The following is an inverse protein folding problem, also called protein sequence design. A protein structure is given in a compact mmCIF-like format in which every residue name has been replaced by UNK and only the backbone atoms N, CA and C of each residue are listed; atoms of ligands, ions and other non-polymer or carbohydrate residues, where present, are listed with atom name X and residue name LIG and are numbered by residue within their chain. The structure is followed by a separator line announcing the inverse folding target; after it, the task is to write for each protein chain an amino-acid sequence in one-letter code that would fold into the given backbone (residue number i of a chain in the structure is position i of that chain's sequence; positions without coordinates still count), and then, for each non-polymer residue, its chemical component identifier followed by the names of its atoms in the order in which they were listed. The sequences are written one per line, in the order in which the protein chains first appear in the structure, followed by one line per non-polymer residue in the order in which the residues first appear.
data_IF_899298390096
#
_entry.id   IF_899298390096
#
_cell.length_a   1.000
_cell.length_b   1.000
_cell.length_c   1.000
_cell.angle_alpha   90.00
_cell.angle_beta   90.00
_cell.angle_gamma   90.00
#
_symmetry.space_group_name_H-M   'P 1'
#
loop_
_entity.id
_entity.type
_entity.pdbx_description
1 polymer ?
#
# COMPACT_ATOMS: atom_id res chain seq x y z
N UNK A 1 -25.66 44.35 -9.01
CA UNK A 1 -24.68 43.38 -9.69
C UNK A 1 -23.81 43.71 -10.87
N UNK A 2 -24.44 45.67 -11.52
CA UNK A 2 -23.14 45.67 -12.23
C UNK A 2 -22.22 46.20 -11.75
N UNK A 3 -22.39 46.94 -10.38
CA UNK A 3 -21.57 47.29 -9.46
C UNK A 3 -20.21 47.09 -9.17
N UNK A 4 -20.57 45.04 -9.01
CA UNK A 4 -19.69 44.42 -8.31
C UNK A 4 -18.40 44.21 -9.68
N UNK A 5 -19.48 43.62 -10.95
CA UNK A 5 -18.48 43.28 -12.36
C UNK A 5 -17.89 44.50 -12.23
N UNK A 6 -17.86 46.17 -12.62
CA UNK A 6 -16.92 46.78 -12.82
C UNK A 6 -15.76 47.65 -11.83
N UNK A 7 -15.90 46.78 -10.88
CA UNK A 7 -15.14 46.51 -9.63
C UNK A 7 -13.74 45.94 -10.35
N UNK A 8 -14.23 44.53 -10.22
CA UNK A 8 -13.78 43.17 -10.37
C UNK A 8 -12.70 43.56 -11.92
N UNK A 9 -13.28 43.46 -13.23
CA UNK A 9 -12.44 44.26 -14.41
C UNK A 9 -11.43 45.66 -14.03
N UNK A 10 -11.71 46.16 -13.13
CA UNK A 10 -10.95 47.21 -12.65
C UNK A 10 -9.97 46.60 -12.01
N UNK A 11 -9.77 45.63 -11.04
CA UNK A 11 -8.97 44.95 -10.33
C UNK A 11 -7.82 43.92 -11.05
N UNK A 12 -8.37 43.22 -12.03
CA UNK A 12 -8.07 42.36 -13.12
C UNK A 12 -6.99 43.37 -13.82
N UNK A 13 -7.36 44.47 -14.17
CA UNK A 13 -6.75 45.07 -15.25
C UNK A 13 -5.54 45.75 -14.28
N UNK A 14 -5.78 46.18 -13.21
CA UNK A 14 -4.73 46.55 -12.16
C UNK A 14 -3.32 45.38 -12.04
N UNK A 15 -4.01 44.17 -11.78
CA UNK A 15 -3.24 42.77 -11.64
C UNK A 15 -2.20 42.66 -13.02
N UNK A 16 -3.21 42.59 -14.40
CA UNK A 16 -2.43 41.88 -15.56
C UNK A 16 -1.34 43.44 -15.81
N UNK A 17 -1.52 44.21 -15.62
CA UNK A 17 -1.00 45.35 -15.91
C UNK A 17 0.73 45.43 -15.19
N UNK A 18 0.66 44.84 -13.70
CA UNK A 18 1.73 44.46 -12.65
C UNK A 18 2.46 43.23 -12.91
N UNK A 19 1.51 42.53 -14.12
CA UNK A 19 2.71 41.17 -14.36
C UNK A 19 2.68 41.62 -16.04
N UNK A 20 2.44 42.39 -16.94
CA UNK A 20 2.94 43.06 -18.59
C UNK A 20 4.81 42.98 -18.00
N UNK A 21 5.45 42.86 -18.89
CA UNK A 21 6.77 42.08 -18.97
C UNK A 21 7.23 43.50 -19.81
N UNK A 22 6.15 44.11 -20.19
CA UNK A 22 6.77 45.77 -20.55
C UNK A 22 7.31 47.15 -19.48
N UNK A 23 6.90 46.55 -18.38
CA UNK A 23 7.18 46.94 -17.21
C UNK A 23 7.71 46.10 -16.04
N UNK A 24 8.89 46.33 -16.05
CA UNK A 24 9.38 45.74 -14.48
C UNK A 24 9.16 46.09 -13.42
N UNK A 25 8.41 45.64 -13.07
CA UNK A 25 7.62 45.42 -11.56
C UNK A 25 8.20 44.85 -10.46
N UNK A 26 8.87 45.18 -9.32
CA UNK A 26 9.20 44.95 -8.67
C UNK A 26 8.57 43.46 -7.95
N UNK A 27 9.94 42.70 -7.90
CA UNK A 27 9.12 41.12 -7.39
C UNK A 27 8.06 41.14 -6.57
N UNK A 28 7.74 42.11 -5.49
CA UNK A 28 7.45 41.75 -4.25
C UNK A 28 5.52 42.30 -4.90
N UNK A 29 5.20 42.90 -5.88
CA UNK A 29 4.53 43.11 -6.86
C UNK A 29 3.62 42.36 -7.59
N UNK A 30 4.74 41.45 -7.81
CA UNK A 30 4.45 40.23 -8.63
C UNK A 30 3.59 39.46 -7.43
N UNK A 31 4.32 39.10 -6.49
CA UNK A 31 3.99 38.02 -5.07
C UNK A 31 2.46 38.81 -4.81
N UNK A 32 2.66 39.67 -4.84
CA UNK A 32 1.34 39.91 -4.18
C UNK A 32 -0.39 39.96 -4.99
N UNK A 33 0.26 40.26 -6.78
CA UNK A 33 -0.61 40.02 -7.74
C UNK A 33 -0.92 38.63 -7.92
N UNK A 34 0.10 37.45 -7.59
CA UNK A 34 -0.21 36.30 -7.60
C UNK A 34 -0.79 35.72 -6.47
N UNK A 35 -0.70 36.32 -5.18
CA UNK A 35 -1.40 35.80 -3.80
C UNK A 35 -2.91 36.59 -4.04
N UNK A 36 -3.20 37.94 -4.27
CA UNK A 36 -4.47 37.98 -4.79
C UNK A 36 -5.33 37.71 -6.07
N UNK A 37 -4.35 37.23 -6.59
CA UNK A 37 -5.32 36.27 -7.80
C UNK A 37 -5.60 34.84 -7.35
N UNK A 38 -4.76 34.32 -5.85
CA UNK A 38 -5.05 33.13 -5.13
C UNK A 38 -6.46 33.15 -4.79
N UNK A 39 -6.27 34.24 -3.50
CA UNK A 39 -7.31 34.66 -2.91
C UNK A 39 -8.90 35.10 -3.69
N UNK A 40 -8.70 35.72 -4.92
CA UNK A 40 -9.86 35.82 -5.91
C UNK A 40 -10.46 34.16 -6.44
N UNK A 41 -9.58 34.02 -6.55
CA UNK A 41 -9.58 31.97 -6.96
C UNK A 41 -10.45 31.16 -5.99
N UNK A 42 -10.15 31.37 -4.93
CA UNK A 42 -11.38 30.55 -3.64
C UNK A 42 -11.97 30.97 -3.42
N UNK A 43 -12.60 32.00 -3.76
CA UNK A 43 -13.74 32.50 -3.46
C UNK A 43 -14.94 32.49 -4.32
N UNK A 44 -14.59 32.36 -5.77
CA UNK A 44 -15.19 32.69 -6.85
C UNK A 44 -15.01 31.48 -7.84
N UNK A 45 -15.98 30.43 -8.22
CA UNK A 45 -15.87 29.42 -8.50
C UNK A 45 -16.31 29.82 -9.98
N UNK A 46 -16.92 30.91 -10.64
CA UNK A 46 -16.91 31.33 -11.88
C UNK A 46 -15.76 31.71 -12.46
N UNK A 47 -15.33 32.27 -11.44
CA UNK A 47 -13.76 32.86 -12.15
C UNK A 47 -12.67 32.18 -12.37
N UNK A 48 -12.57 31.20 -11.29
CA UNK A 48 -11.66 30.04 -11.79
C UNK A 48 -11.82 29.13 -12.90
N UNK A 49 -13.47 29.09 -13.61
CA UNK A 49 -13.62 28.49 -14.68
C UNK A 49 -13.32 29.50 -15.73
N UNK A 50 -13.60 30.97 -15.57
CA UNK A 50 -13.27 32.15 -16.87
C UNK A 50 -11.77 31.94 -17.09
N UNK A 51 -10.68 31.85 -16.11
CA UNK A 51 -9.71 31.91 -16.00
C UNK A 51 -8.88 30.51 -16.78
N UNK A 52 -9.16 29.01 -16.26
CA UNK A 52 -9.57 28.32 -17.04
C UNK A 52 -9.45 27.95 -18.67
N UNK A 53 -10.56 28.73 -18.63
CA UNK A 53 -11.38 28.81 -20.22
C UNK A 53 -10.39 29.60 -20.80
N UNK A 54 -9.81 30.75 -20.52
CA UNK A 54 -9.21 32.09 -21.46
C UNK A 54 -8.00 31.19 -21.69
N UNK A 55 -7.68 30.71 -23.02
CA UNK A 55 -6.21 30.76 -23.48
C UNK A 55 -5.15 31.98 -23.52
N UNK A 56 -5.64 32.83 -23.67
CA UNK A 56 -4.59 33.68 -23.84
C UNK A 56 -4.12 34.59 -22.55
N UNK A 57 -5.02 34.20 -21.61
CA UNK A 57 -4.15 34.44 -20.41
C UNK A 57 -3.03 33.70 -19.49
N UNK A 58 -3.79 32.29 -19.61
CA UNK A 58 -2.78 31.66 -19.62
C UNK A 58 -1.59 31.18 -20.09
N UNK A 59 -1.03 31.82 -21.48
CA UNK A 59 -0.59 32.07 -21.90
C UNK A 59 0.59 33.12 -21.59
N UNK A 60 -0.22 34.12 -21.25
CA UNK A 60 0.38 35.37 -20.57
C UNK A 60 1.19 34.94 -19.52
N UNK A 61 0.79 34.12 -18.76
CA UNK A 61 1.03 33.55 -17.11
C UNK A 61 2.03 32.77 -17.16
N UNK A 62 1.70 31.64 -18.30
CA UNK A 62 3.27 30.66 -18.86
C UNK A 62 4.03 31.47 -19.29
N UNK A 63 3.99 32.70 -20.19
CA UNK A 63 5.35 33.44 -20.82
C UNK A 63 6.09 34.71 -20.02
N UNK A 64 5.05 34.25 -18.78
CA UNK A 64 6.23 35.60 -17.46
C UNK A 64 6.52 34.71 -16.72
N UNK A 65 7.19 33.73 -16.86
CA UNK A 65 7.63 32.60 -15.52
C UNK A 65 9.36 32.18 -16.22
N UNK A 66 10.14 32.70 -15.61
CA UNK A 66 11.52 32.70 -15.90
C UNK A 66 11.60 30.84 -15.25
N UNK A 67 12.01 30.05 -16.36
CA UNK A 67 12.74 28.65 -16.14
C UNK A 67 13.21 28.24 -14.88
N UNK A 68 13.78 29.30 -14.22
CA UNK A 68 14.60 29.52 -12.93
C UNK A 68 13.40 29.58 -11.63
N UNK A 69 12.38 29.84 -11.87
CA UNK A 69 11.54 30.21 -10.96
C UNK A 69 10.77 29.08 -10.52
N UNK A 70 10.00 28.28 -11.60
CA UNK A 70 9.44 27.42 -11.70
C UNK A 70 9.52 26.17 -10.17
N UNK A 71 10.73 26.36 -9.63
CA UNK A 71 10.88 25.67 -8.10
C UNK A 71 9.93 26.25 -6.78
N UNK A 72 9.54 27.77 -7.37
CA UNK A 72 9.18 28.80 -6.12
C UNK A 72 7.61 28.72 -6.23
N UNK A 73 7.10 28.22 -7.91
CA UNK A 73 5.57 27.93 -8.59
C UNK A 73 4.77 26.49 -8.12
N UNK A 74 6.01 25.24 -8.08
CA UNK A 74 5.54 24.62 -6.99
C UNK A 74 5.04 24.72 -5.58
N UNK A 75 5.76 25.27 -4.96
CA UNK A 75 5.07 26.08 -3.23
C UNK A 75 3.66 26.44 -3.31
N UNK A 76 3.24 26.89 -4.70
CA UNK A 76 2.17 27.68 -4.55
C UNK A 76 0.50 26.79 -4.89
N UNK A 77 0.99 25.50 -5.21
CA UNK A 77 0.12 24.09 -5.23
C UNK A 77 -0.46 24.66 -6.62
N UNK A 78 -0.58 25.05 -7.60
CA UNK A 78 -0.48 25.07 -9.30
C UNK A 78 -0.52 23.38 -9.24
N UNK A 79 -0.36 22.02 -8.48
CA UNK A 79 -0.23 21.24 -8.83
C UNK A 79 -2.35 21.00 -9.24
N UNK A 80 -2.72 21.77 -8.97
CA UNK A 80 -4.50 22.42 -9.60
C UNK A 80 -4.66 22.20 -10.94
N UNK A 81 -3.53 22.69 -11.65
CA UNK A 81 -3.81 22.78 -13.35
C UNK A 81 -2.79 21.27 -14.04
N UNK A 82 -2.02 20.58 -13.21
CA UNK A 82 -1.79 19.59 -13.44
C UNK A 82 -3.08 18.66 -13.11
N UNK A 83 -3.60 19.05 -12.00
CA UNK A 83 -4.72 17.86 -12.21
C UNK A 83 -5.70 18.32 -12.67
N UNK A 84 -6.42 19.30 -13.22
CA UNK A 84 -7.26 19.54 -14.26
C UNK A 84 -7.14 18.71 -15.45
N UNK A 85 -5.48 18.74 -15.94
CA UNK A 85 -5.08 17.86 -17.33
C UNK A 85 -5.43 16.68 -16.62
N UNK A 86 -5.31 15.83 -15.54
CA UNK A 86 -5.55 14.49 -14.70
C UNK A 86 -6.79 13.94 -14.80
N UNK A 87 -7.97 15.13 -14.59
CA UNK A 87 -9.00 14.95 -14.96
C UNK A 87 -9.81 15.62 -16.34
N UNK A 88 -9.15 15.89 -17.15
CA UNK A 88 -8.77 16.12 -18.51
C UNK A 88 -8.42 14.66 -18.98
N UNK A 89 -7.37 13.95 -17.96
CA UNK A 89 -7.49 12.49 -18.70
C UNK A 89 -8.41 11.80 -17.48
N UNK A 90 -9.37 12.20 -16.83
CA UNK A 90 -10.81 11.44 -16.43
C UNK A 90 -11.62 11.41 -17.62
N UNK A 91 -11.57 12.71 -18.31
CA UNK A 91 -12.80 12.73 -19.40
C UNK A 91 -12.32 12.32 -20.33
N UNK A 92 -10.88 11.90 -20.73
CA UNK A 92 -10.61 11.12 -21.63
C UNK A 92 -10.22 9.42 -21.94
N UNK A 93 -9.97 9.46 -20.20
CA UNK A 93 -10.62 7.47 -19.67
C UNK A 93 -11.69 7.06 -20.20
N UNK A 94 -12.62 8.34 -19.40
CA UNK A 94 -14.21 7.73 -19.95
C UNK A 94 -14.85 7.58 -21.75
N UNK A 95 -13.44 7.19 -22.67
CA UNK A 95 -13.34 7.65 -24.00
C UNK A 95 -12.64 6.90 -24.73
N UNK A 96 -11.84 6.30 -23.83
CA UNK A 96 -10.75 4.79 -24.24
C UNK A 96 -11.43 4.07 -24.17
N UNK A 97 -12.28 3.31 -24.92
CA UNK A 97 -12.72 1.68 -25.22
C UNK A 97 -11.79 0.88 -25.97
N UNK A 98 -10.42 1.19 -25.33
CA UNK A 98 -9.50 0.12 -25.40
C UNK A 98 -8.48 -0.30 -24.79
N UNK A 99 -8.12 -0.82 -23.75
CA UNK A 99 -7.04 -1.53 -22.81
C UNK A 99 -6.01 -1.15 -23.44
N UNK A 100 -5.49 -0.91 -24.56
CA UNK A 100 -3.80 -1.01 -24.97
C UNK A 100 -3.43 0.62 -24.43
N UNK A 101 -3.96 1.65 -24.35
CA UNK A 101 -2.88 2.89 -24.34
C UNK A 101 -3.18 3.51 -22.65
N UNK A 102 -2.99 2.57 -21.41
CA UNK A 102 -2.50 2.86 -20.25
C UNK A 102 -1.19 2.44 -19.15
N UNK A 103 -0.26 1.97 -20.90
CA UNK A 103 0.89 1.50 -20.55
C UNK A 103 1.95 2.89 -20.49
N UNK A 104 1.87 4.12 -21.00
CA UNK A 104 2.73 5.07 -21.37
C UNK A 104 3.03 5.66 -20.38
N UNK A 105 2.22 6.19 -19.65
CA UNK A 105 2.41 7.45 -18.05
C UNK A 105 3.23 6.24 -17.40
N UNK A 106 3.05 5.44 -17.10
CA UNK A 106 3.63 4.33 -16.19
C UNK A 106 5.28 3.81 -16.92
N UNK A 107 5.30 3.57 -17.88
CA UNK A 107 6.30 3.20 -18.47
C UNK A 107 7.32 4.16 -18.48
N UNK A 108 6.98 5.42 -18.19
CA UNK A 108 7.61 6.68 -18.07
C UNK A 108 7.87 6.56 -16.71
N UNK A 109 7.27 6.67 -15.46
CA UNK A 109 7.61 6.73 -14.09
C UNK A 109 8.47 5.15 -13.92
N UNK A 110 8.48 4.23 -14.38
CA UNK A 110 9.32 2.78 -14.31
C UNK A 110 10.35 3.54 -15.13
N UNK A 111 10.96 4.16 -16.24
CA UNK A 111 12.01 4.63 -16.84
C UNK A 111 12.78 5.54 -15.95
N UNK A 112 12.02 6.13 -14.91
CA UNK A 112 12.62 7.26 -14.17
C UNK A 112 13.24 6.57 -12.74
N UNK A 113 11.98 5.36 -12.36
CA UNK A 113 12.91 4.70 -11.07
C UNK A 113 13.96 3.67 -11.90
N UNK A 114 13.96 2.95 -12.92
CA UNK A 114 15.12 2.52 -13.65
C UNK A 114 16.32 3.53 -13.84
N UNK A 115 16.14 4.08 -14.26
CA UNK A 115 17.52 5.46 -14.12
C UNK A 115 18.09 5.47 -12.91
N UNK A 116 16.95 6.39 -12.38
CA UNK A 116 17.96 6.38 -10.33
C UNK A 116 18.34 5.01 -10.04
N UNK A 117 18.17 3.68 -10.33
CA UNK A 117 18.33 2.70 -9.57
C UNK A 117 19.79 2.33 -9.98
N UNK A 118 19.98 2.32 -11.47
CA UNK A 118 21.06 2.28 -12.39
C UNK A 118 22.11 2.97 -12.33
N UNK A 119 21.61 4.30 -11.97
CA UNK A 119 22.84 5.20 -12.16
C UNK A 119 23.95 5.60 -11.29
N UNK A 120 23.36 4.90 -9.58
CA UNK A 120 23.74 5.31 -8.25
C UNK A 120 24.07 4.42 -7.81
N UNK A 121 25.42 4.36 -7.35
CA UNK A 121 26.23 3.14 -6.64
C UNK A 121 25.61 3.38 -5.09
N UNK A 122 25.48 2.70 -3.94
CA UNK A 122 24.88 2.41 -2.57
C UNK A 122 24.95 3.80 -2.06
N UNK A 123 25.71 4.78 -2.36
CA UNK A 123 26.20 5.73 -1.45
C UNK A 123 25.35 6.87 -1.57
N UNK A 124 24.69 6.97 -2.39
CA UNK A 124 23.48 8.46 -2.90
C UNK A 124 22.22 7.99 -2.60
N UNK A 125 21.90 6.79 -1.97
CA UNK A 125 20.30 6.96 -1.80
C UNK A 125 19.80 7.47 -0.18
N UNK A 126 20.49 7.55 0.58
CA UNK A 126 20.19 8.93 1.72
C UNK A 126 20.14 10.43 0.95
N UNK A 127 20.68 10.91 0.22
CA UNK A 127 20.50 12.05 -0.36
C UNK A 127 18.88 12.13 -1.38
N UNK A 128 18.26 10.65 -2.06
CA UNK A 128 17.29 10.60 -2.62
C UNK A 128 16.27 11.14 -1.42
N UNK A 129 16.31 10.82 -0.17
CA UNK A 129 14.82 10.74 0.79
C UNK A 129 15.15 12.49 1.16
N UNK A 130 15.62 13.35 0.75
CA UNK A 130 15.01 14.54 0.28
C UNK A 130 13.56 14.70 -0.05
N UNK A 131 12.75 15.62 0.83
CA UNK A 131 11.27 16.16 0.86
C UNK A 131 10.51 15.98 -0.86
N UNK A 132 11.56 16.62 -1.83
CA UNK A 132 10.88 16.63 -2.90
C UNK A 132 10.93 15.02 -4.03
N UNK A 133 11.68 14.24 -3.51
CA UNK A 133 11.50 12.82 -4.19
C UNK A 133 10.41 12.03 -3.04
N UNK A 134 10.49 12.42 -1.95
CA UNK A 134 9.24 12.20 -1.28
C UNK A 134 7.92 12.24 -1.83
N UNK A 135 7.31 12.88 -2.19
CA UNK A 135 6.45 13.61 -2.76
C UNK A 135 6.30 12.52 -4.11
N UNK A 136 7.63 12.58 -4.91
CA UNK A 136 6.93 11.81 -6.40
C UNK A 136 6.99 10.24 -6.08
N UNK A 137 7.88 9.65 -4.52
CA UNK A 137 7.44 8.07 -4.13
C UNK A 137 6.18 8.01 -3.90
N UNK A 138 5.90 8.72 -3.14
CA UNK A 138 4.41 8.77 -2.47
C UNK A 138 3.21 8.94 -3.55
N UNK A 139 2.95 9.71 -4.74
CA UNK A 139 2.70 9.81 -5.54
C UNK A 139 2.00 8.44 -6.60
N UNK A 140 3.59 8.01 -6.96
CA UNK A 140 3.31 7.07 -7.70
C UNK A 140 3.32 5.62 -7.06
N UNK A 141 2.99 5.29 -5.46
CA UNK A 141 2.37 4.18 -4.63
C UNK A 141 0.98 4.95 -4.91
N UNK A 142 0.51 6.08 -4.44
CA UNK A 142 -1.23 5.97 -4.84
C UNK A 142 -1.89 5.37 -5.74
N UNK A 143 -0.92 6.14 -7.05
CA UNK A 143 -1.26 5.47 -8.46
C UNK A 143 -1.51 4.21 -8.57
N UNK A 144 -1.08 3.01 -8.18
CA UNK A 144 -0.22 1.83 -8.18
C UNK A 144 -1.77 1.77 -7.11
N UNK A 145 -1.74 1.39 -6.00
CA UNK A 145 -3.17 1.65 -5.71
C UNK A 145 -4.19 1.45 -6.03
N UNK A 146 -4.02 2.70 -6.55
CA UNK A 146 -5.68 2.98 -7.60
C UNK A 146 -5.73 2.16 -8.26
N UNK A 147 -5.23 1.91 -9.43
CA UNK A 147 -4.43 1.02 -10.56
C UNK A 147 -5.04 -0.33 -10.20
N UNK A 148 -4.40 -0.79 -8.72
CA UNK A 148 -4.57 -2.11 -8.62
C UNK A 148 -6.23 -2.25 -7.47
N UNK A 149 -6.91 -1.55 -6.87
CA UNK A 149 -8.05 -1.66 -6.69
C UNK A 149 -9.32 -1.58 -7.33
N UNK A 150 -9.09 -0.40 -8.21
CA UNK A 150 -10.28 -0.31 -9.64
C UNK A 150 -10.57 -0.99 -10.27
N UNK A 151 -10.00 -2.57 -9.91
CA UNK A 151 -10.64 -4.28 -10.95
C UNK A 151 -11.27 -4.64 -10.19
N UNK A 152 -11.74 -4.13 -8.97
CA UNK A 152 -12.37 -4.84 -7.74
C UNK A 152 -13.92 -4.70 -8.01
N UNK A 153 -13.90 -3.39 -7.96
CA UNK A 153 -15.22 -3.01 -8.24
C UNK A 153 -16.39 -3.22 -9.35
N UNK A 154 -15.58 -3.63 -10.27
CA UNK A 154 -15.99 -4.08 -11.42
C UNK A 154 -17.27 -5.01 -11.79
N UNK A 155 -17.08 -6.39 -10.74
CA UNK A 155 -17.20 -7.64 -10.28
C UNK A 155 -18.33 -7.56 -9.78
N UNK A 156 -18.93 -7.07 -9.22
CA UNK A 156 -19.89 -7.43 -7.72
C UNK A 156 -21.24 -7.11 -8.34
N UNK A 157 -21.22 -7.01 -9.67
CA UNK A 157 -22.83 -7.01 -10.44
C UNK A 157 -23.62 -8.22 -11.04
N UNK A 158 -22.41 -9.18 -11.43
CA UNK A 158 -22.83 -10.20 -11.83
C UNK A 158 -23.53 -11.88 -11.27
N UNK A 159 -24.68 -11.71 -11.14
CA UNK A 159 -25.19 -12.86 -10.84
C UNK A 159 -25.04 -14.50 -10.97
N UNK A 160 -24.64 -15.30 -10.58
CA UNK A 160 -24.90 -16.42 -10.46
C UNK A 160 -25.55 -17.72 -11.58
N UNK A 161 -24.64 -17.38 -12.62
CA UNK A 161 -24.22 -17.99 -13.64
C UNK A 161 -22.64 -19.00 -13.80
N UNK A 162 -22.45 -20.16 -13.58
CA UNK A 162 -21.39 -20.42 -13.15
C UNK A 162 -20.70 -20.16 -14.57
N UNK A 163 -19.53 -19.81 -14.39
CA UNK A 163 -18.80 -18.59 -15.46
C UNK A 163 -17.61 -18.90 -14.93
N UNK A 164 -16.23 -18.89 -16.65
CA UNK A 164 -15.70 -19.58 -16.14
C UNK A 164 -14.36 -18.98 -15.75
N UNK A 165 -12.81 -19.32 -15.50
CA UNK A 165 -11.79 -18.38 -14.95
C UNK A 165 -11.66 -17.57 -16.33
N UNK A 166 -12.08 -16.13 -15.53
CA UNK A 166 -11.98 -15.26 -16.10
C UNK A 166 -10.62 -14.61 -16.46
N UNK A 167 -9.98 -14.86 -17.94
CA UNK A 167 -9.03 -14.57 -18.18
C UNK A 167 -8.37 -13.28 -17.75
N UNK A 168 -7.69 -13.05 -16.68
CA UNK A 168 -6.56 -12.15 -16.00
C UNK A 168 -6.04 -11.72 -17.27
N UNK A 169 -6.24 -10.55 -17.88
CA UNK A 169 -6.19 -9.89 -19.15
C UNK A 169 -4.59 -10.24 -19.40
N UNK A 170 -3.30 -10.70 -20.30
CA UNK A 170 -2.33 -10.16 -20.56
C UNK A 170 -1.46 -9.40 -20.32
N UNK A 171 -2.54 -7.91 -20.42
CA UNK A 171 -1.85 -6.46 -20.12
C UNK A 171 -1.47 -6.85 -18.29
N UNK A 172 -2.66 -7.20 -18.03
CA UNK A 172 -2.40 -7.19 -16.17
C UNK A 172 -1.26 -8.19 -15.75
N UNK A 173 -1.00 -9.03 -16.16
CA UNK A 173 0.15 -10.14 -16.19
C UNK A 173 1.45 -9.45 -16.27
N UNK A 174 1.86 -8.78 -17.42
CA UNK A 174 3.00 -8.11 -17.68
C UNK A 174 3.38 -6.30 -17.16
N UNK A 175 2.11 -6.38 -16.47
CA UNK A 175 2.21 -4.83 -15.95
C UNK A 175 2.72 -5.34 -14.27
N UNK A 176 1.90 -6.32 -13.44
CA UNK A 176 2.60 -7.06 -12.42
C UNK A 176 3.55 -7.59 -12.36
N UNK A 177 4.45 -8.16 -13.44
CA UNK A 177 5.86 -8.16 -13.22
C UNK A 177 6.53 -7.51 -13.62
N UNK A 178 6.35 -6.26 -14.25
CA UNK A 178 7.00 -4.55 -13.66
C UNK A 178 7.05 -3.94 -12.90
N UNK A 179 5.95 -4.59 -11.63
CA UNK A 179 5.98 -3.89 -10.41
C UNK A 179 6.75 -5.15 -9.68
N UNK A 180 6.80 -6.12 -9.95
CA UNK A 180 7.62 -7.13 -8.82
C UNK A 180 9.18 -6.76 -9.46
N UNK A 181 9.50 -6.81 -10.41
CA UNK A 181 10.99 -6.41 -10.95
C UNK A 181 11.48 -5.65 -10.83
N UNK A 182 10.68 -4.33 -10.07
CA UNK A 182 11.24 -3.05 -10.54
C UNK A 182 10.70 -2.27 -8.69
N UNK A 183 9.82 -1.92 -8.36
CA UNK A 183 9.10 -1.56 -7.54
C UNK A 183 9.03 -2.23 -6.27
N UNK A 184 9.05 -3.46 -6.33
CA UNK A 184 9.06 -4.25 -5.08
C UNK A 184 10.99 -3.86 -4.42
N UNK A 185 11.53 -4.51 -5.28
CA UNK A 185 12.97 -4.54 -5.06
C UNK A 185 13.06 -3.46 -4.28
N UNK A 186 12.52 -1.98 -4.99
CA UNK A 186 12.93 -0.66 -4.49
C UNK A 186 12.37 -0.05 -3.05
N UNK A 187 11.08 -0.58 -3.02
CA UNK A 187 10.44 -0.78 -1.90
C UNK A 187 11.13 -1.63 -0.66
N UNK A 188 11.08 -2.62 -0.62
CA UNK A 188 12.07 -3.66 0.03
C UNK A 188 13.56 -2.87 0.82
N UNK A 189 14.31 -2.11 -0.49
CA UNK A 189 15.48 -1.29 -0.39
C UNK A 189 15.53 -0.21 0.72
N UNK A 190 14.20 0.41 0.71
CA UNK A 190 13.54 1.92 1.27
C UNK A 190 13.58 1.15 2.78
N UNK A 191 12.49 0.24 3.26
CA UNK A 191 12.70 -0.15 4.06
C UNK A 191 13.36 -0.81 4.89
N UNK A 192 14.59 -1.42 4.32
CA UNK A 192 15.57 -1.81 5.17
C UNK A 192 16.69 -0.46 5.57
N UNK A 193 16.43 1.08 5.09
CA UNK A 193 17.05 1.74 5.16
C UNK A 193 16.76 2.68 5.76
N UNK A 194 15.58 2.84 5.91
CA UNK A 194 14.62 3.52 7.22
C UNK A 194 14.44 2.98 8.25
N UNK A 195 14.76 1.41 8.36
CA UNK A 195 14.59 0.87 9.74
C UNK A 195 16.02 0.84 10.36
N UNK A 196 16.90 1.32 9.95
CA UNK A 196 18.17 1.31 10.22
C UNK A 196 18.30 2.82 10.95
N UNK A 197 17.91 3.91 10.54
CA UNK A 197 17.57 4.95 10.39
C UNK A 197 16.36 5.19 11.90
N UNK A 198 15.50 4.64 11.64
CA UNK A 198 14.62 4.58 13.08
C UNK A 198 15.04 4.38 14.05
N UNK A 199 16.12 4.39 14.68
CA UNK A 199 17.15 3.79 15.88
C UNK A 199 17.35 4.99 15.84
N UNK A 200 17.54 5.74 15.08
CA UNK A 200 18.71 7.31 15.48
C UNK A 200 17.79 8.35 16.45
N UNK A 201 16.68 8.29 16.35
CA UNK A 201 15.59 9.30 16.71
C UNK A 201 14.56 10.25 14.95
N UNK A 202 13.32 9.67 15.37
CA UNK A 202 12.23 9.53 14.37
C UNK A 202 12.12 10.89 13.79
N UNK A 203 12.32 11.25 12.85
CA UNK A 203 11.59 12.27 11.94
C UNK A 203 10.14 11.73 11.53
N UNK A 204 8.96 12.93 11.08
CA UNK A 204 7.58 12.51 11.33
C UNK A 204 7.62 11.59 9.92
N UNK A 205 8.12 12.45 8.92
CA UNK A 205 8.09 12.14 7.26
C UNK A 205 8.52 10.31 7.11
N UNK A 206 10.01 9.84 7.66
CA UNK A 206 10.14 8.74 7.57
C UNK A 206 9.53 7.53 8.09
N UNK A 207 8.62 8.07 9.27
CA UNK A 207 7.85 7.16 9.52
C UNK A 207 6.46 7.30 8.50
N UNK A 208 6.16 7.87 8.05
CA UNK A 208 4.62 7.77 7.12
C UNK A 208 5.15 7.05 5.87
N UNK A 209 6.98 7.59 5.47
CA UNK A 209 6.70 7.07 4.18
C UNK A 209 6.93 5.10 4.76
N UNK A 210 7.31 4.93 5.42
CA UNK A 210 7.61 3.06 5.96
C UNK A 210 6.01 3.01 5.92
N UNK A 211 5.47 3.56 6.55
CA UNK A 211 3.62 3.23 6.43
C UNK A 211 3.22 2.85 5.18
N UNK A 212 3.08 3.81 3.94
CA UNK A 212 3.02 3.90 2.85
C UNK A 212 4.01 2.81 1.81
N UNK A 213 5.08 2.53 2.35
CA UNK A 213 5.76 1.97 1.63
C UNK A 213 5.33 0.23 2.31
N UNK A 214 4.92 0.24 3.10
CA UNK A 214 4.11 -1.22 3.67
C UNK A 214 2.60 -1.44 3.72
N UNK A 215 2.23 -0.87 3.00
CA UNK A 215 0.47 -0.44 2.31
C UNK A 215 0.60 -0.79 1.03
N UNK A 216 2.00 -0.28 0.19
CA UNK A 216 2.15 -0.85 -1.02
C UNK A 216 2.59 -2.36 -1.00
N UNK A 217 3.23 -2.44 -0.02
CA UNK A 217 3.86 -4.18 -0.57
C UNK A 217 2.95 -5.06 0.20
N UNK A 218 1.66 -4.57 1.25
CA UNK A 218 1.09 -5.49 1.14
C UNK A 218 0.10 -5.78 0.87
N UNK A 219 -0.70 -4.40 -0.31
CA UNK A 219 -1.44 -4.53 -1.55
C UNK A 219 -0.97 -5.68 -2.46
N UNK A 220 0.28 -5.82 -2.84
CA UNK A 220 0.80 -6.18 -3.61
C UNK A 220 0.82 -7.69 -3.71
N UNK A 221 1.37 -7.92 -2.33
CA UNK A 221 1.24 -9.37 -1.81
C UNK A 221 -0.24 -10.22 -1.97
N UNK A 222 -1.23 -9.10 -1.53
CA UNK A 222 -2.42 -10.02 -1.84
C UNK A 222 -3.14 -10.24 -3.05
N UNK A 223 -2.49 -9.08 -3.96
CA UNK A 223 -2.99 -9.35 -5.13
C UNK A 223 -2.04 -11.04 -6.11
N UNK A 224 -0.82 -10.65 -5.60
CA UNK A 224 0.20 -11.78 -6.07
C UNK A 224 -0.78 -12.98 -5.55
N UNK A 225 -0.92 -13.01 -4.16
CA UNK A 225 -1.39 -14.39 -3.52
C UNK A 225 -2.89 -14.30 -4.03
N UNK A 226 -3.79 -13.97 -4.31
CA UNK A 226 -5.03 -14.22 -4.66
C UNK A 226 -5.10 -14.03 -6.23
N UNK A 227 -4.44 -14.02 -7.03
CA UNK A 227 -4.81 -13.79 -8.67
C UNK A 227 -3.73 -14.27 -9.06
N UNK A 228 -2.59 -14.59 -8.59
CA UNK A 228 -1.41 -15.12 -9.41
C UNK A 228 -1.54 -16.59 -9.33
N UNK A 229 -1.67 -17.42 -10.12
CA UNK A 229 -1.52 -19.00 -9.95
C UNK A 229 -0.33 -19.64 -9.52
N UNK A 230 0.04 -20.56 -8.53
CA UNK A 230 1.08 -21.17 -8.03
C UNK A 230 2.23 -21.44 -9.12
N UNK A 231 1.75 -21.98 -10.13
CA UNK A 231 2.95 -22.21 -11.54
C UNK A 231 3.05 -21.57 -12.14
N UNK A 232 2.84 -19.70 -12.20
CA UNK A 232 3.35 -19.24 -12.93
C UNK A 232 4.37 -18.69 -12.64
N UNK A 233 5.29 -18.02 -13.86
CA UNK A 233 6.59 -17.42 -13.68
C UNK A 233 6.54 -16.40 -12.75
N UNK A 234 5.53 -15.38 -12.64
CA UNK A 234 6.00 -14.23 -11.74
C UNK A 234 5.78 -14.27 -10.07
N UNK A 235 5.09 -15.67 -9.95
CA UNK A 235 5.31 -16.08 -8.74
C UNK A 235 6.62 -16.32 -8.02
N UNK A 236 7.37 -16.94 -9.42
CA UNK A 236 9.46 -17.04 -9.20
C UNK A 236 9.93 -15.56 -8.69
N UNK A 237 9.73 -14.59 -9.13
CA UNK A 237 10.66 -13.53 -8.83
C UNK A 237 9.71 -12.54 -7.67
N UNK A 238 8.24 -13.22 -6.95
CA UNK A 238 7.96 -12.80 -5.91
C UNK A 238 8.82 -13.14 -4.66
N UNK A 239 9.02 -14.85 -5.18
CA UNK A 239 9.39 -15.40 -3.95
C UNK A 239 11.18 -15.15 -3.85
N UNK A 240 11.50 -14.86 -4.94
CA UNK A 240 13.38 -14.42 -4.95
C UNK A 240 13.14 -13.18 -3.77
N UNK A 241 12.31 -12.49 -3.80
CA UNK A 241 12.18 -11.02 -2.73
C UNK A 241 11.47 -11.37 -1.17
N UNK A 242 10.51 -12.15 -1.52
CA UNK A 242 9.82 -12.55 -0.12
C UNK A 242 10.18 -12.98 0.98
N UNK A 243 11.51 -13.55 1.02
CA UNK A 243 12.60 -13.91 2.16
C UNK A 243 13.26 -12.42 2.50
N UNK A 244 13.10 -11.31 1.61
CA UNK A 244 13.76 -10.10 2.05
C UNK A 244 12.82 -9.16 2.85
N UNK A 245 11.50 -9.28 2.13
CA UNK A 245 10.34 -8.89 2.94
C UNK A 245 10.29 -9.39 4.70
N UNK A 246 10.61 -11.14 4.43
CA UNK A 246 10.02 -11.83 5.55
C UNK A 246 10.94 -11.02 6.41
N UNK A 247 12.45 -11.03 6.41
CA UNK A 247 13.12 -10.75 7.28
C UNK A 247 13.13 -9.53 7.74
N UNK A 248 12.96 -8.49 7.11
CA UNK A 248 11.90 -7.20 7.01
C UNK A 248 11.02 -7.02 8.30
N UNK A 249 10.11 -7.56 7.68
CA UNK A 249 8.81 -7.87 8.82
C UNK A 249 9.19 -8.86 10.41
N UNK A 250 9.97 -9.88 10.32
CA UNK A 250 10.81 -10.17 11.62
C UNK A 250 11.31 -9.36 12.04
N UNK A 251 12.19 -7.97 11.58
CA UNK A 251 13.19 -7.17 12.24
C UNK A 251 11.58 -6.07 12.85
N UNK A 252 10.70 -5.59 12.08
CA UNK A 252 9.75 -4.88 12.66
C UNK A 252 9.13 -5.74 13.90
N UNK A 253 8.52 -7.07 13.49
CA UNK A 253 7.78 -7.41 15.06
C UNK A 253 9.28 -7.78 16.32
N UNK A 254 10.19 -7.87 16.08
CA UNK A 254 10.93 -8.45 16.87
C UNK A 254 11.60 -7.04 17.49
N UNK A 255 11.86 -6.22 16.60
CA UNK A 255 12.26 -4.76 17.24
C UNK A 255 11.38 -3.76 17.80
N UNK A 256 11.68 -2.75 18.70
CA UNK A 256 10.73 -2.01 19.32
C UNK A 256 9.59 -1.09 18.40
N UNK A 257 8.93 -1.53 17.81
CA UNK A 257 8.10 -0.76 16.90
C UNK A 257 7.05 -0.17 17.69
N UNK A 258 6.88 1.17 17.30
CA UNK A 258 5.91 2.08 18.53
C UNK A 258 4.88 2.25 17.91
N UNK A 259 3.96 1.55 16.66
CA UNK A 259 2.64 1.99 16.40
C UNK A 259 2.01 0.31 16.03
N UNK A 260 0.82 0.68 16.95
CA UNK A 260 -0.59 -0.68 16.31
C UNK A 260 -0.89 -0.34 14.98
N UNK A 261 -0.78 0.60 14.38
CA UNK A 261 -1.14 0.84 13.09
C UNK A 261 0.07 0.16 11.68
N UNK A 262 1.19 0.27 12.13
CA UNK A 262 2.89 -0.23 11.54
C UNK A 262 2.51 -1.78 11.62
N UNK A 263 2.51 -2.12 12.90
CA UNK A 263 2.73 -3.70 13.64
C UNK A 263 1.17 -4.06 12.66
N UNK A 264 0.10 -4.05 12.65
CA UNK A 264 -0.45 -4.75 11.51
C UNK A 264 -0.66 -4.29 10.30
N UNK A 265 0.16 -3.70 9.39
CA UNK A 265 0.56 -4.05 8.48
C UNK A 265 1.51 -4.96 8.13
N UNK A 266 2.79 -4.67 8.80
CA UNK A 266 3.82 -5.93 9.06
C UNK A 266 3.36 -7.23 9.11
N UNK A 267 2.56 -7.67 9.92
CA UNK A 267 1.81 -8.27 10.21
C UNK A 267 1.20 -9.24 9.40
N UNK A 268 0.07 -8.32 8.84
CA UNK A 268 -0.28 -8.32 7.44
C UNK A 268 0.57 -8.63 6.21
N UNK A 269 1.61 -7.93 6.05
CA UNK A 269 2.86 -8.95 4.99
C UNK A 269 3.54 -10.12 5.67
N UNK A 270 3.48 -10.24 6.22
CA UNK A 270 4.36 -11.16 7.16
C UNK A 270 3.03 -12.38 6.38
N UNK A 271 2.09 -12.45 7.44
CA UNK A 271 1.11 -13.56 6.94
C UNK A 271 0.72 -13.54 5.23
N UNK A 272 0.91 -12.94 4.48
CA UNK A 272 0.80 -12.90 3.07
C UNK A 272 2.31 -13.65 2.20
N UNK A 273 3.38 -13.06 3.14
CA UNK A 273 5.00 -13.89 2.53
C UNK A 273 4.52 -15.46 2.95
N UNK A 274 4.30 -16.10 4.05
CA UNK A 274 3.76 -17.29 4.49
C UNK A 274 3.19 -17.69 3.75
N UNK A 275 1.97 -17.17 3.32
CA UNK A 275 1.05 -17.70 2.49
C UNK A 275 2.01 -18.16 0.73
N UNK A 276 3.08 -17.41 1.06
CA UNK A 276 3.58 -17.16 -0.84
C UNK A 276 4.68 -18.47 -0.73
N UNK A 277 5.27 -18.24 -0.03
CA UNK A 277 6.79 -18.65 0.35
C UNK A 277 7.66 -20.16 0.98
N UNK A 278 7.50 -21.31 0.91
CA UNK A 278 7.64 -22.66 1.34
C UNK A 278 8.88 -22.33 2.23
N UNK A 279 10.11 -21.92 2.19
CA UNK A 279 11.09 -21.81 2.95
C UNK A 279 11.33 -20.70 3.58
N UNK A 280 10.27 -20.11 4.18
CA UNK A 280 10.51 -19.18 5.34
C UNK A 280 11.54 -19.50 7.20
N UNK A 281 10.94 -20.38 7.64
CA UNK A 281 11.84 -20.31 8.60
C UNK A 281 11.77 -19.44 9.54
N UNK A 282 10.92 -20.06 11.24
CA UNK A 282 10.88 -19.14 12.39
C UNK A 282 11.77 -19.33 12.97
N UNK A 283 12.52 -18.78 13.97
CA UNK A 283 13.34 -18.89 15.31
C UNK A 283 11.57 -19.41 16.52
N UNK A 284 12.20 -20.19 17.66
CA UNK A 284 11.63 -20.24 18.36
C UNK A 284 11.47 -18.38 19.39
N UNK A 285 12.42 -17.87 19.63
CA UNK A 285 12.51 -16.55 19.82
C UNK A 285 11.32 -15.60 19.26
N UNK A 286 11.44 -15.56 18.27
CA UNK A 286 10.23 -14.46 17.23
C UNK A 286 8.60 -15.10 17.13
N UNK A 287 8.90 -16.44 17.32
CA UNK A 287 7.53 -16.99 17.49
C UNK A 287 7.26 -16.78 18.85
N UNK A 288 7.53 -16.52 20.00
CA UNK A 288 7.69 -16.27 21.19
C UNK A 288 6.52 -14.61 21.08
N UNK A 289 7.52 -13.64 20.46
CA UNK A 289 7.42 -12.62 20.41
C UNK A 289 6.06 -12.09 19.05
N UNK A 290 5.39 -12.81 18.32
CA UNK A 290 4.29 -13.02 17.89
C UNK A 290 3.46 -13.51 18.56
N UNK A 291 3.51 -14.64 19.17
CA UNK A 291 2.21 -15.15 20.41
C UNK A 291 2.21 -14.00 21.39
N UNK A 292 3.44 -13.28 22.23
CA UNK A 292 3.04 -11.96 22.83
C UNK A 292 2.34 -11.00 22.21
N UNK A 293 2.43 -10.51 20.95
CA UNK A 293 2.04 -9.78 20.74
C UNK A 293 0.08 -9.87 20.45
N UNK A 294 0.04 -11.03 19.71
CA UNK A 294 -1.34 -11.44 19.89
C UNK A 294 -1.99 -11.43 21.56
N UNK A 295 -1.72 -11.27 22.89
CA UNK A 295 -1.63 -11.87 23.91
C UNK A 295 -2.09 -9.99 24.47
N UNK A 296 -1.12 -9.13 24.25
CA UNK A 296 -1.36 -7.90 24.51
C UNK A 296 -1.97 -6.86 23.47
N UNK A 297 -2.14 -7.27 22.66
CA UNK A 297 -3.10 -6.49 21.85
C UNK A 297 -4.50 -6.58 21.82
N UNK A 298 -5.36 -5.21 21.63
CA UNK A 298 -6.72 -5.31 21.85
C UNK A 298 -7.56 -5.36 20.32
N UNK A 299 -6.79 -5.51 19.68
CA UNK A 299 -7.04 -4.89 18.08
C UNK A 299 -7.51 -7.06 17.59
N UNK A 300 -8.67 -7.23 17.29
CA UNK A 300 -9.27 -8.59 16.81
C UNK A 300 -8.67 -8.57 15.47
N UNK A 301 -8.08 -7.48 14.67
CA UNK A 301 -7.54 -7.79 13.38
C UNK A 301 -5.94 -8.24 13.59
N UNK A 302 -5.30 -7.62 14.36
CA UNK A 302 -3.66 -7.71 14.56
C UNK A 302 -3.97 -9.43 15.02
N UNK A 303 -5.19 -10.05 15.97
CA UNK A 303 -5.01 -10.91 16.23
C UNK A 303 -5.01 -11.95 15.57
N UNK A 304 -6.09 -11.88 14.50
CA UNK A 304 -6.11 -12.41 13.36
C UNK A 304 -4.99 -12.60 12.52
N UNK A 305 -4.55 -11.35 11.91
CA UNK A 305 -2.85 -11.89 11.33
C UNK A 305 -2.02 -12.82 11.83
N UNK A 306 -1.62 -12.33 13.44
CA UNK A 306 -0.63 -13.03 14.45
C UNK A 306 -1.31 -14.71 13.98
N UNK A 307 -2.41 -14.78 14.26
CA UNK A 307 -3.11 -16.64 13.44
C UNK A 307 -3.01 -17.03 12.22
N UNK A 308 -3.13 -16.21 11.72
CA UNK A 308 -2.78 -16.44 9.94
C UNK A 308 -1.21 -16.97 9.58
N UNK A 309 -0.70 -16.12 10.44
CA UNK A 309 0.75 -16.02 9.90
C UNK A 309 1.38 -17.36 10.83
N UNK A 310 1.12 -17.34 11.97
CA UNK A 310 1.41 -18.52 12.48
C UNK A 310 0.93 -19.63 12.25
N UNK A 311 -0.18 -20.19 11.21
CA UNK A 311 -0.54 -21.06 11.08
C UNK A 311 -0.34 -21.74 10.01
N UNK A 312 0.46 -20.76 8.94
CA UNK A 312 0.84 -20.96 7.64
C UNK A 312 2.43 -21.72 8.49
N UNK A 313 2.81 -20.85 9.00
CA UNK A 313 4.43 -21.47 9.25
C UNK A 313 3.86 -22.99 10.34
N UNK A 314 3.01 -23.50 10.65
CA UNK A 314 3.18 -24.38 11.32
C UNK A 314 2.86 -25.88 10.12
N UNK A 315 2.21 -25.50 9.02
CA UNK A 315 2.25 -26.54 7.87
C UNK A 315 3.57 -27.14 7.76
N UNK A 316 5.13 -26.63 7.91
CA UNK A 316 6.01 -26.55 7.31
C UNK A 316 6.03 -28.13 7.99
N UNK A 317 6.44 -28.77 7.18
CA UNK A 317 7.60 -30.34 7.77
C UNK A 317 9.03 -30.18 8.08
N UNK A 318 9.30 -30.79 9.05
CA UNK A 318 10.77 -30.66 9.65
C UNK A 318 10.99 -30.07 10.97
N UNK A 319 9.77 -29.30 11.44
CA UNK A 319 9.63 -28.35 12.34
C UNK A 319 8.83 -29.24 13.71
N UNK A 320 8.58 -29.95 14.08
CA UNK A 320 8.38 -30.56 14.82
C UNK A 320 7.65 -30.01 16.19
N UNK A 321 8.99 -29.35 16.41
CA UNK A 321 8.92 -28.33 17.60
C UNK A 321 7.99 -27.06 17.57
N UNK A 322 8.43 -26.57 16.17
CA UNK A 322 7.50 -24.76 16.09
C UNK A 322 6.24 -25.56 16.23
N UNK A 323 5.63 -26.85 15.14
CA UNK A 323 4.32 -27.35 14.68
C UNK A 323 3.68 -27.28 15.97
N UNK A 324 4.05 -27.90 16.98
CA UNK A 324 4.03 -28.35 18.66
C UNK A 324 3.54 -26.98 19.18
N UNK A 325 4.10 -25.89 19.32
CA UNK A 325 3.79 -24.59 20.20
C UNK A 325 2.84 -23.99 19.45
N UNK A 326 2.94 -23.54 18.13
CA UNK A 326 1.65 -23.64 17.50
C UNK A 326 0.67 -23.67 18.05
N UNK A 327 0.43 -25.45 17.66
CA UNK A 327 -1.03 -25.94 17.58
C UNK A 327 -1.36 -25.91 19.33
N UNK A 328 -0.16 -26.07 20.25
CA UNK A 328 -0.98 -25.60 21.36
C UNK A 328 -1.48 -24.27 21.85
N UNK A 329 -0.85 -23.59 20.87
CA UNK A 329 -1.31 -21.77 20.85
C UNK A 329 -3.13 -21.28 20.42
N UNK A 330 -3.04 -22.07 19.03
CA UNK A 330 -4.57 -22.65 18.66
C UNK A 330 -5.45 -22.82 19.49
N UNK A 331 -4.86 -24.44 19.95
CA UNK A 331 -5.80 -25.09 20.37
C UNK A 331 -6.30 -24.10 22.37
N UNK A 332 -5.47 -23.46 22.43
CA UNK A 332 -5.88 -22.61 23.70
C UNK A 332 -6.78 -21.15 23.21
N UNK A 333 -6.39 -20.65 22.21
CA UNK A 333 -7.81 -19.64 21.68
C UNK A 333 -9.09 -20.46 21.35
N UNK A 334 -8.78 -21.26 20.89
CA UNK A 334 -10.18 -22.08 20.60
C UNK A 334 -11.17 -22.62 22.24
N UNK A 335 -10.40 -22.94 22.72
CA UNK A 335 -10.55 -23.49 24.04
C UNK A 335 -11.12 -22.39 25.20
N UNK A 336 -10.79 -21.45 25.14
CA UNK A 336 -10.97 -20.36 25.44
C UNK A 336 -12.10 -19.19 25.64
N UNK A 337 -12.84 -20.04 24.62
CA UNK A 337 -14.05 -19.75 24.14
C UNK A 337 -15.13 -19.66 25.60
N UNK A 338 -16.33 -18.88 25.84
CA UNK A 338 -16.68 -17.49 24.95
C UNK A 338 -15.47 -16.72 25.33
N UNK A 339 -14.42 -16.36 26.10
CA UNK A 339 -13.51 -15.25 26.33
C UNK A 339 -12.61 -15.28 25.36
N UNK A 340 -12.13 -15.88 24.33
CA UNK A 340 -11.75 -15.65 22.77
C UNK A 340 -12.61 -14.79 22.14
N UNK A 341 -11.76 -13.53 21.33
CA UNK A 341 -12.50 -13.24 20.08
C UNK A 341 -12.91 -14.37 18.86
N UNK A 342 -13.69 -13.78 18.41
CA UNK A 342 -14.99 -14.76 17.66
C UNK A 342 -14.10 -15.45 16.52
N UNK A 343 -13.40 -13.82 15.78
CA UNK A 343 -12.71 -14.05 14.48
C UNK A 343 -11.10 -15.02 14.45
N UNK A 344 -10.43 -14.68 15.76
CA UNK A 344 -9.29 -15.23 16.48
C UNK A 344 -9.50 -16.91 16.15
N UNK A 345 -10.96 -17.46 16.91
CA UNK A 345 -11.33 -18.72 17.60
C UNK A 345 -11.46 -19.35 15.86
N UNK A 346 -12.10 -18.65 14.97
CA UNK A 346 -12.47 -19.07 13.23
C UNK A 346 -10.97 -18.96 12.74
N UNK A 347 -10.29 -18.05 12.36
CA UNK A 347 -8.93 -18.55 11.97
C UNK A 347 -8.31 -19.18 12.16
N UNK A 348 -8.41 -19.84 14.25
CA UNK A 348 -7.22 -20.90 14.22
C UNK A 348 -7.79 -22.36 14.06
N UNK A 349 -9.33 -22.01 14.08
CA UNK A 349 -10.24 -23.45 13.51
C UNK A 349 -9.53 -23.75 11.81
N UNK A 350 -9.31 -22.91 11.49
CA UNK A 350 -9.12 -22.75 9.52
C UNK A 350 -7.66 -22.88 9.73
N UNK A 351 -7.09 -22.31 10.33
CA UNK A 351 -5.17 -23.02 10.51
C UNK A 351 -5.01 -24.40 11.11
N UNK A 352 -6.09 -24.81 12.02
CA UNK A 352 -5.79 -26.48 12.47
C UNK A 352 -6.24 -26.98 11.57
N UNK A 353 -7.43 -27.09 10.30
CA UNK A 353 -7.82 -27.67 9.61
C UNK A 353 -6.66 -27.86 8.48
N UNK A 354 -6.01 -26.49 8.32
CA UNK A 354 -5.05 -26.90 7.03
C UNK A 354 -3.53 -27.17 7.91
N UNK A 355 -2.85 -27.22 8.77
CA UNK A 355 -2.44 -27.98 9.61
C UNK A 355 -2.47 -29.60 9.43
N UNK A 356 -3.49 -29.86 10.31
CA UNK A 356 -3.94 -31.30 9.86
C UNK A 356 -4.77 -32.41 9.33
N UNK A 357 -4.54 -31.48 7.93
CA UNK A 357 -5.69 -32.25 7.10
C UNK A 357 -5.61 -33.90 6.67
N UNK A 358 -4.30 -33.91 6.93
CA UNK A 358 -3.09 -35.05 5.96
C UNK A 358 -2.79 -35.69 6.93
N UNK A 359 -2.45 -37.31 7.93
CA UNK A 359 -2.42 -37.76 8.66
C UNK A 359 -0.76 -38.38 8.08
N UNK A 360 -0.17 -37.85 6.58
CA UNK A 360 0.95 -38.40 6.12
C UNK A 360 2.12 -37.45 6.85
N UNK A 361 1.67 -36.40 7.26
CA UNK A 361 2.90 -35.09 7.67
C UNK A 361 3.89 -35.58 8.63
N UNK A 362 4.74 -34.98 9.05
CA UNK A 362 5.55 -35.52 9.70
C UNK A 362 5.41 -34.95 11.62
N UNK A 363 4.76 -33.69 11.84
CA UNK A 363 3.34 -33.49 13.05
C UNK A 363 2.29 -34.32 13.44
N UNK A 364 1.33 -34.80 12.72
CA UNK A 364 0.20 -35.37 13.37
C UNK A 364 0.18 -36.55 13.80
N UNK A 365 1.71 -37.26 13.83
CA UNK A 365 1.20 -38.47 15.37
C UNK A 365 1.77 -37.62 16.49
N UNK A 366 3.27 -37.03 16.28
CA UNK A 366 3.68 -36.52 17.52
C UNK A 366 3.36 -35.04 18.45
N UNK A 367 2.40 -34.46 17.55
CA UNK A 367 1.59 -33.00 18.12
C UNK A 367 0.08 -33.63 18.17
N UNK A 368 -0.67 -33.88 16.77
CA UNK A 368 -2.35 -34.08 16.97
C UNK A 368 -2.78 -35.12 17.67
N UNK A 369 -1.99 -36.20 17.37
CA UNK A 369 -2.48 -37.86 18.35
C UNK A 369 -1.74 -37.75 20.09
N UNK A 370 -0.37 -37.36 19.89
CA UNK A 370 0.23 -37.22 21.29
C UNK A 370 -0.45 -36.29 21.81
N UNK A 371 -0.65 -35.17 21.80
CA UNK A 371 -1.05 -33.67 22.35
C UNK A 371 -2.86 -33.71 22.59
N UNK A 372 -3.31 -35.09 22.30
CA UNK A 372 -4.42 -35.32 21.86
C UNK A 372 -5.51 -34.13 21.44
N UNK A 373 -4.92 -33.51 21.08
CA UNK A 373 -6.36 -32.49 20.06
C UNK A 373 -7.15 -32.77 19.20
N UNK A 374 -7.44 -33.39 19.10
CA UNK A 374 -8.89 -34.20 18.66
C UNK A 374 -10.16 -34.42 19.48
N UNK A 375 -9.88 -34.86 20.96
CA UNK A 375 -10.28 -34.94 22.32
C UNK A 375 -10.94 -33.46 22.57
N UNK A 376 -9.71 -32.45 22.17
CA UNK A 376 -9.89 -31.25 22.98
C UNK A 376 -10.83 -30.48 22.21
N UNK A 377 -10.78 -30.60 20.70
CA UNK A 377 -11.89 -29.98 20.01
C UNK A 377 -13.25 -30.96 19.97
N UNK A 378 -13.53 -32.25 20.03
CA UNK A 378 -14.45 -32.61 20.52
C UNK A 378 -15.12 -32.14 21.77
N UNK A 379 -14.34 -31.92 23.23
CA UNK A 379 -14.79 -31.47 24.12
C UNK A 379 -15.09 -29.99 24.13
N UNK A 380 -14.42 -29.14 23.28
CA UNK A 380 -15.07 -27.68 22.92
C UNK A 380 -16.28 -27.60 21.52
N UNK A 381 -16.78 -28.42 21.40
CA UNK A 381 -17.82 -28.26 20.19
C UNK A 381 -19.15 -27.63 20.51
N UNK A 382 -19.55 -28.52 22.19
CA UNK A 382 -20.63 -27.63 22.74
C UNK A 382 -20.91 -25.98 22.73
N UNK A 383 -19.29 -25.47 23.07
CA UNK A 383 -19.06 -24.43 22.83
C UNK A 383 -19.03 -23.76 21.74
N UNK A 384 -18.57 -24.18 20.80
CA UNK A 384 -18.81 -23.53 19.33
C UNK A 384 -20.10 -23.52 18.77
N UNK A 385 -21.27 -24.61 19.32
CA UNK A 385 -22.08 -24.54 18.62
C UNK A 385 -23.39 -23.29 19.37
N UNK A 386 -22.99 -22.91 20.37
CA UNK A 386 -23.47 -21.61 21.53
C UNK A 386 -22.65 -20.40 20.75
N UNK A 387 -21.88 -20.76 20.54
CA UNK A 387 -20.94 -19.38 19.49
C UNK A 387 -22.00 -18.82 18.15
N UNK A 388 -22.31 -19.96 17.41
CA UNK A 388 -22.59 -20.03 16.06
C UNK A 388 -24.35 -19.32 16.38
N UNK A 389 -24.53 -19.24 17.42
CA UNK A 389 -26.23 -19.41 17.79
C UNK A 389 -27.53 -20.71 17.26
N UNK A 390 -28.42 -21.07 18.02
CA UNK A 390 -29.22 -21.64 17.17
C UNK A 390 -30.10 -21.88 15.74
N UNK A 391 -29.53 -22.86 15.01
CA UNK A 391 -30.08 -22.71 13.34
C UNK A 391 -31.45 -23.16 13.49
#
# INVERSE_FOLDING_TARGET
MQVIVQSNASVLALISGLVDNKYRSPITSQIVAAKSLYALSDLNSQIRADISNDESLLNVLACSIDAKDCPALARINLCGIFIVRLQLIKGVLCNLTSLEDHSKPFQKVLAILKDQDDKRSRQDFPRLVGLESFDLISTSFDILETLVCDEDDACSNASDEEMGVETFSVVSQSFLMEIISVAVPISVRLLQDLQKELEEKIDQGKADMAIRTLEFLNNIGWTIESRIPEKQESRFGWKDIALDIWNICLNYITGDCTGEAELELVLGLAWIITRTSFDIDISKPDLEKIIKIFRETSSENLQTKCIGTLGKLACRQGQIEINQEIGIFLMTVIQGLPRSPVDAVIESLDALFDIYADSAFDYDTPVFVQCGFLRHLQETLPKLYTMVGPH
#
